data_IF_563434016567
#
_entry.id   IF_563434016567
#
_cell.length_a   1.000
_cell.length_b   1.000
_cell.length_c   1.000
_cell.angle_alpha   90.00
_cell.angle_beta   90.00
_cell.angle_gamma   90.00
#
_symmetry.space_group_name_H-M   'P 1'
#
loop_
_entity.id
_entity.type
_entity.pdbx_description
1 polymer ?
#
# COMPACT_ATOMS: atom_id res chain seq x y z
N UNK A 1 -21.13 72.05 3.73
CA UNK A 1 -21.65 70.86 4.48
C UNK A 1 -21.45 69.86 3.87
N UNK A 2 -20.70 69.25 4.95
CA UNK A 2 -20.44 67.56 5.40
C UNK A 2 -20.93 65.77 3.73
N UNK A 3 -20.01 65.09 3.61
CA UNK A 3 -19.04 64.51 4.46
C UNK A 3 -18.48 63.58 3.31
N UNK A 4 -17.95 62.58 3.86
CA UNK A 4 -16.32 61.97 3.11
C UNK A 4 -16.88 60.70 2.16
N UNK A 5 -15.84 60.15 1.86
CA UNK A 5 -15.88 58.66 0.90
C UNK A 5 -16.19 57.58 1.50
N UNK A 6 -17.12 56.60 0.81
CA UNK A 6 -16.98 55.43 1.50
C UNK A 6 -16.26 54.80 0.52
N UNK A 7 -15.56 53.24 1.15
CA UNK A 7 -14.29 52.95 0.94
C UNK A 7 -14.43 51.29 0.99
N UNK A 8 -14.36 50.65 0.23
CA UNK A 8 -13.84 48.92 0.71
C UNK A 8 -15.77 48.41 -0.06
N UNK A 9 -15.65 47.37 -1.09
CA UNK A 9 -15.29 45.68 -0.49
C UNK A 9 -13.95 44.91 -1.30
N UNK A 10 -12.67 44.74 -0.15
CA UNK A 10 -11.71 43.77 -0.84
C UNK A 10 -13.00 42.69 -0.94
N UNK A 11 -13.24 41.94 -2.27
CA UNK A 11 -13.49 40.38 -2.52
C UNK A 11 -12.00 39.92 -2.15
N UNK A 12 -12.48 39.54 -0.81
CA UNK A 12 -11.24 38.10 -0.79
C UNK A 12 -11.49 37.14 -1.23
N UNK A 13 -10.53 36.52 -2.01
CA UNK A 13 -11.09 34.64 -3.05
C UNK A 13 -10.15 34.21 -2.07
N UNK A 14 -11.16 33.47 -1.24
CA UNK A 14 -10.88 32.21 -0.46
C UNK A 14 -10.55 31.55 -0.79
N UNK A 15 -9.42 30.66 -1.54
CA UNK A 15 -8.60 29.30 -2.27
C UNK A 15 -9.35 28.62 -1.34
N UNK A 16 -10.78 28.22 -1.49
CA UNK A 16 -10.81 26.42 -0.47
C UNK A 16 -10.20 25.62 -1.13
N UNK A 17 -8.81 25.19 -0.53
CA UNK A 17 -8.57 23.82 -0.94
C UNK A 17 -9.63 22.63 -0.63
N UNK A 18 -10.08 21.95 -1.25
CA UNK A 18 -11.28 21.11 -0.85
C UNK A 18 -10.76 19.99 -1.26
N UNK A 19 -9.52 19.73 0.03
CA UNK A 19 -9.25 18.16 -0.23
C UNK A 19 -10.43 17.03 0.28
N UNK A 20 -10.05 15.95 -1.15
CA UNK A 20 -10.75 14.86 -0.94
C UNK A 20 -11.09 14.08 0.41
N UNK A 21 -12.07 14.23 1.18
CA UNK A 21 -12.07 13.46 2.22
C UNK A 21 -12.17 11.78 1.95
N UNK A 22 -10.51 11.44 1.86
CA UNK A 22 -10.69 9.83 2.32
C UNK A 22 -10.60 9.41 3.57
N UNK A 23 -11.82 8.75 3.86
CA UNK A 23 -12.32 8.45 5.02
C UNK A 23 -11.86 6.41 4.97
N UNK A 24 -10.28 6.50 5.21
CA UNK A 24 -9.99 5.01 5.51
C UNK A 24 -10.32 4.79 6.83
N UNK A 25 -11.46 3.50 6.79
CA UNK A 25 -11.76 2.22 7.83
C UNK A 25 -10.66 1.28 7.89
N UNK A 26 -9.83 1.70 8.64
CA UNK A 26 -8.68 0.48 9.16
C UNK A 26 -9.87 -0.69 10.16
N UNK A 27 -10.76 -1.33 9.61
CA UNK A 27 -11.55 -2.38 10.44
C UNK A 27 -10.78 -3.83 10.74
N UNK A 28 -10.00 -3.84 11.68
CA UNK A 28 -9.27 -5.26 11.96
C UNK A 28 -7.88 -5.61 11.50
N UNK A 29 -7.15 -5.16 12.05
CA UNK A 29 -5.68 -5.93 12.24
C UNK A 29 -6.01 -7.14 13.14
N UNK A 30 -6.50 -8.08 12.58
CA UNK A 30 -6.43 -9.66 13.62
C UNK A 30 -5.90 -10.38 13.34
N UNK A 31 -5.00 -10.96 14.31
CA UNK A 31 -4.08 -12.23 13.80
C UNK A 31 -2.78 -12.04 13.39
N UNK A 32 -2.12 -11.43 14.90
CA UNK A 32 -0.55 -10.96 15.32
C UNK A 32 -0.93 -12.89 15.43
N UNK A 33 -0.05 -13.58 14.53
CA UNK A 33 -0.09 -14.96 15.14
C UNK A 33 1.93 -15.34 15.05
N UNK A 34 2.26 -15.62 16.58
CA UNK A 34 3.50 -16.12 16.86
C UNK A 34 3.71 -17.36 17.02
N UNK A 35 4.71 -18.06 16.07
CA UNK A 35 4.88 -19.42 16.84
C UNK A 35 6.12 -19.28 16.88
N UNK A 36 6.41 -19.93 18.24
CA UNK A 36 7.65 -19.78 18.73
C UNK A 36 8.25 -21.40 19.11
N UNK A 37 9.37 -21.61 18.27
CA UNK A 37 10.01 -23.05 17.91
C UNK A 37 11.18 -23.29 18.18
N UNK A 38 11.15 -24.76 19.23
CA UNK A 38 12.65 -25.36 19.62
C UNK A 38 13.11 -26.54 18.49
N UNK A 39 13.81 -26.56 17.66
CA UNK A 39 14.12 -27.77 17.04
C UNK A 39 15.58 -28.29 17.64
N UNK A 40 15.88 -29.27 18.61
CA UNK A 40 17.31 -29.53 18.41
C UNK A 40 17.94 -28.37 19.05
N UNK A 41 18.63 -27.76 18.55
CA UNK A 41 19.91 -26.73 19.09
C UNK A 41 19.16 -25.42 18.41
N UNK A 42 18.03 -25.38 17.60
CA UNK A 42 17.29 -24.07 16.87
C UNK A 42 16.31 -23.63 17.75
N UNK A 43 16.33 -22.31 17.80
CA UNK A 43 15.10 -21.65 18.71
C UNK A 43 15.27 -20.62 17.39
N UNK A 44 13.71 -20.52 16.92
CA UNK A 44 13.23 -19.93 16.11
C UNK A 44 11.73 -19.26 16.64
N UNK A 45 11.31 -17.94 15.97
CA UNK A 45 10.40 -17.33 15.79
C UNK A 45 9.50 -17.26 14.63
N UNK A 46 8.65 -17.77 14.01
CA UNK A 46 7.80 -16.70 13.36
C UNK A 46 6.36 -15.95 13.49
N UNK A 47 6.51 -14.88 13.37
CA UNK A 47 5.80 -13.86 13.33
C UNK A 47 4.79 -13.44 12.17
N UNK A 48 3.52 -13.78 11.92
CA UNK A 48 2.67 -13.21 10.92
C UNK A 48 1.51 -12.31 11.42
N UNK A 49 1.66 -11.19 10.57
CA UNK A 49 0.26 -10.56 10.86
C UNK A 49 -0.60 -10.52 9.78
N UNK A 50 -1.59 -10.49 9.81
CA UNK A 50 -2.79 -10.68 8.62
C UNK A 50 -3.88 -8.91 8.76
N UNK A 51 -4.16 -8.49 7.78
CA UNK A 51 -4.83 -7.26 8.03
C UNK A 51 -5.54 -7.33 6.32
N UNK A 52 -6.97 -7.22 6.42
CA UNK A 52 -7.95 -6.95 5.67
C UNK A 52 -8.55 -5.27 5.68
N UNK A 53 -8.82 -4.71 4.96
CA UNK A 53 -9.62 -3.27 4.20
C UNK A 53 -10.06 -2.89 3.32
N UNK A 54 -11.04 -2.04 3.74
CA UNK A 54 -11.91 -1.68 2.65
C UNK A 54 -11.71 -0.21 2.09
N UNK A 55 -11.54 0.37 1.47
CA UNK A 55 -11.94 2.32 0.91
C UNK A 55 -13.09 2.42 0.14
N UNK A 56 -13.71 3.41 0.75
CA UNK A 56 -14.81 3.94 0.39
C UNK A 56 -14.99 5.31 -0.08
N UNK A 57 -14.98 5.44 -1.57
CA UNK A 57 -15.27 6.90 -1.88
C UNK A 57 -16.93 7.42 -1.53
N UNK A 58 -16.97 8.13 -0.63
CA UNK A 58 -18.50 8.89 -0.36
C UNK A 58 -18.84 10.38 -1.33
N UNK A 59 -18.02 10.69 -1.77
CA UNK A 59 -18.37 12.21 -2.36
C UNK A 59 -17.69 12.00 -4.03
N UNK A 60 -18.91 12.19 -4.66
CA UNK A 60 -18.46 12.43 -6.20
C UNK A 60 -17.42 13.03 -6.86
N UNK A 61 -16.63 13.48 -7.58
CA UNK A 61 -15.43 13.88 -8.10
C UNK A 61 -16.04 15.12 -8.37
N UNK A 62 -14.89 16.07 -7.57
CA UNK A 62 -15.13 17.58 -8.13
C UNK A 62 -14.74 17.82 -8.87
N UNK A 63 -15.07 18.78 -9.88
CA UNK A 63 -15.01 19.52 -11.30
C UNK A 63 -13.50 20.39 -11.06
N UNK A 64 -13.30 21.15 -10.05
CA UNK A 64 -12.26 21.81 -9.43
C UNK A 64 -10.89 21.05 -9.82
N UNK A 65 -11.18 20.11 -9.60
CA UNK A 65 -9.66 18.90 -9.62
C UNK A 65 -9.81 18.05 -11.25
N UNK A 66 -10.71 18.26 -12.09
CA UNK A 66 -11.10 17.58 -13.50
C UNK A 66 -10.57 18.90 -14.51
N UNK A 67 -9.38 18.35 -14.88
CA UNK A 67 -9.03 19.28 -16.22
C UNK A 67 -10.36 19.39 -17.19
N UNK A 68 -10.20 21.15 -17.83
CA UNK A 68 -11.51 21.31 -18.67
C UNK A 68 -11.53 20.45 -19.94
N UNK A 69 -10.48 20.19 -20.14
CA UNK A 69 -10.58 18.58 -21.28
C UNK A 69 -11.88 17.58 -21.32
N UNK A 70 -11.94 17.31 -19.85
CA UNK A 70 -12.27 16.02 -19.37
C UNK A 70 -14.26 16.63 -19.07
N UNK A 71 -13.95 17.42 -19.03
CA UNK A 71 -15.15 18.31 -19.25
C UNK A 71 -15.55 19.01 -17.58
N UNK A 72 -14.24 19.10 -16.38
CA UNK A 72 -14.32 20.11 -15.68
C UNK A 72 -13.96 21.42 -15.74
N UNK A 73 -13.51 21.69 -14.80
CA UNK A 73 -13.29 23.85 -14.47
C UNK A 73 -11.90 23.39 -13.91
N UNK A 74 -11.01 22.70 -13.51
CA UNK A 74 -9.14 22.48 -13.23
C UNK A 74 -8.75 22.68 -14.61
N UNK A 75 -7.16 22.76 -14.22
CA UNK A 75 -6.41 23.36 -15.07
C UNK A 75 -5.61 22.04 -15.94
N UNK A 76 -5.16 21.23 -15.75
CA UNK A 76 -4.19 19.87 -16.10
C UNK A 76 -5.24 18.72 -15.79
N UNK A 77 -5.39 18.18 -17.14
CA UNK A 77 -6.68 16.57 -17.32
C UNK A 77 -5.67 15.28 -17.16
N UNK A 78 -4.21 16.06 -16.82
CA UNK A 78 -2.90 14.48 -16.86
C UNK A 78 -3.13 13.64 -15.85
N UNK A 79 -4.12 14.09 -14.47
CA UNK A 79 -4.16 13.16 -13.26
C UNK A 79 -5.66 13.11 -13.01
N UNK A 80 -6.71 13.36 -13.80
CA UNK A 80 -8.16 13.08 -13.91
C UNK A 80 -8.75 11.63 -13.59
N UNK A 81 -7.32 10.42 -13.83
CA UNK A 81 -7.87 9.52 -13.85
C UNK A 81 -8.06 8.69 -12.73
N UNK A 82 -7.18 9.68 -11.62
CA UNK A 82 -7.36 9.43 -10.25
C UNK A 82 -8.63 9.73 -9.70
N UNK A 83 -9.36 10.33 -10.53
CA UNK A 83 -10.93 11.08 -9.88
C UNK A 83 -12.00 10.42 -10.61
N UNK A 84 -11.57 10.53 -12.15
CA UNK A 84 -12.64 9.76 -12.99
C UNK A 84 -12.93 8.19 -13.31
N UNK A 85 -11.97 7.51 -12.71
CA UNK A 85 -11.80 5.91 -12.71
C UNK A 85 -12.66 5.18 -11.73
N UNK A 86 -12.58 6.24 -10.49
CA UNK A 86 -13.82 5.43 -9.16
C UNK A 86 -14.69 6.50 -8.71
N UNK A 87 -16.04 6.18 -9.21
CA UNK A 87 -17.20 6.42 -8.74
C UNK A 87 -17.39 6.13 -7.03
N UNK A 88 -18.24 7.31 -6.12
CA UNK A 88 -18.95 6.91 -5.29
C UNK A 88 -19.39 5.39 -5.07
N UNK A 89 -18.66 4.71 -3.82
CA UNK A 89 -18.43 3.52 -3.77
C UNK A 89 -17.33 2.99 -3.19
N UNK A 90 -17.44 1.21 -3.22
CA UNK A 90 -16.30 0.57 -2.65
C UNK A 90 -15.33 0.74 -4.24
N UNK A 91 -13.91 1.39 -3.49
CA UNK A 91 -12.94 2.05 -4.63
C UNK A 91 -11.74 0.90 -4.03
N UNK A 92 -11.11 0.22 -3.15
CA UNK A 92 -10.51 -1.06 -2.76
C UNK A 92 -10.61 -1.86 -1.51
N UNK A 93 -10.77 -3.46 -1.78
CA UNK A 93 -11.08 -4.16 -0.90
C UNK A 93 -9.81 -4.97 -1.34
N UNK A 94 -9.28 -4.94 -0.19
CA UNK A 94 -7.52 -5.60 0.32
C UNK A 94 -7.10 -6.42 1.28
N UNK A 95 -6.45 -7.60 0.98
CA UNK A 95 -6.12 -8.31 1.86
C UNK A 95 -4.88 -8.34 1.98
N UNK A 96 -3.47 -7.93 2.56
CA UNK A 96 -2.50 -8.14 3.41
C UNK A 96 -1.95 -8.75 4.44
N UNK A 97 -0.54 -9.05 3.80
CA UNK A 97 0.21 -9.76 4.71
C UNK A 97 1.57 -9.48 4.97
N UNK A 98 2.07 -9.63 6.31
CA UNK A 98 3.70 -9.38 6.69
C UNK A 98 3.72 -10.43 7.49
N UNK A 99 4.86 -10.72 6.73
CA UNK A 99 5.71 -12.12 8.08
C UNK A 99 6.78 -12.24 8.53
N UNK A 100 7.36 -12.71 9.42
CA UNK A 100 9.10 -12.62 9.59
C UNK A 100 9.15 -13.93 10.66
N UNK A 101 10.69 -14.23 9.89
CA UNK A 101 11.19 -15.36 10.60
C UNK A 101 12.79 -15.14 11.18
N UNK A 102 12.44 -15.14 12.48
CA UNK A 102 13.79 -16.07 13.53
C UNK A 102 14.38 -16.74 13.32
N UNK A 103 15.77 -17.37 13.36
CA UNK A 103 16.37 -18.63 13.28
C UNK A 103 18.02 -18.57 14.43
N UNK A 104 17.95 -18.70 14.96
CA UNK A 104 19.31 -18.78 16.04
C UNK A 104 19.45 -20.25 16.45
N UNK A 105 21.40 -20.19 16.39
CA UNK A 105 21.83 -21.78 16.91
C UNK A 105 23.45 -21.06 17.49
N UNK A 106 23.39 -21.31 18.58
CA UNK A 106 24.66 -21.23 19.12
C UNK A 106 25.73 -20.29 18.83
N UNK A 107 25.36 -19.24 18.72
CA UNK A 107 25.91 -18.22 18.24
C UNK A 107 25.62 -17.27 16.47
N UNK A 108 25.23 -18.28 15.88
CA UNK A 108 24.67 -17.83 14.26
C UNK A 108 23.22 -17.33 14.40
N UNK A 109 22.41 -16.89 13.40
CA UNK A 109 21.47 -16.43 13.35
C UNK A 109 20.80 -15.99 11.76
N UNK A 110 19.55 -16.65 11.59
CA UNK A 110 18.97 -16.02 10.28
C UNK A 110 17.67 -15.11 10.86
N UNK A 111 17.57 -14.05 9.70
CA UNK A 111 16.14 -13.35 9.71
C UNK A 111 15.68 -13.06 8.19
N UNK A 112 14.52 -13.16 8.08
CA UNK A 112 13.70 -13.35 7.04
C UNK A 112 12.61 -12.42 7.14
N UNK A 113 12.04 -11.10 6.10
CA UNK A 113 10.94 -10.70 6.19
C UNK A 113 10.05 -10.77 4.82
N UNK A 114 9.12 -11.05 4.45
CA UNK A 114 7.78 -10.82 3.24
C UNK A 114 6.52 -10.37 3.72
N UNK A 115 6.09 -9.58 2.29
CA UNK A 115 5.01 -8.44 3.06
C UNK A 115 4.48 -9.23 1.49
N UNK A 116 2.69 -9.35 1.72
CA UNK A 116 1.99 -9.44 0.22
C UNK A 116 1.06 -8.68 0.35
N UNK A 117 0.28 -8.88 -0.35
CA UNK A 117 -1.27 -7.38 -0.89
C UNK A 117 -1.77 -8.04 -1.90
N UNK A 118 -3.10 -8.59 -1.77
CA UNK A 118 -4.30 -8.37 -2.49
C UNK A 118 -5.31 -7.68 -2.75
N UNK A 119 -5.70 -6.80 -3.72
CA UNK A 119 -6.57 -5.81 -3.64
C UNK A 119 -7.52 -6.54 -4.93
N UNK A 120 -8.59 -6.77 -4.51
CA UNK A 120 -9.59 -7.18 -5.21
C UNK A 120 -10.40 -6.45 -6.64
N UNK A 121 -10.94 -5.31 -5.82
CA UNK A 121 -11.06 -4.17 -6.45
C UNK A 121 -9.99 -3.72 -7.72
N UNK A 122 -8.92 -3.60 -7.63
CA UNK A 122 -8.15 -2.88 -8.49
C UNK A 122 -7.52 -4.53 -9.63
N UNK A 123 -7.53 -5.46 -8.67
CA UNK A 123 -7.57 -6.42 -10.25
C UNK A 123 -8.50 -7.09 -10.73
N UNK A 124 -9.73 -6.87 -10.15
CA UNK A 124 -10.32 -7.94 -11.32
C UNK A 124 -12.02 -6.79 -11.66
N UNK A 125 -12.27 -5.82 -11.03
CA UNK A 125 -12.96 -4.95 -11.38
C UNK A 125 -12.38 -3.71 -12.52
N UNK A 126 -13.30 -3.39 -13.27
CA UNK A 126 -12.78 -2.33 -14.41
C UNK A 126 -12.92 -1.14 -14.13
N UNK A 127 -12.03 0.05 -14.29
CA UNK A 127 -12.26 1.18 -14.13
C UNK A 127 -13.22 1.81 -14.73
N UNK A 128 -13.85 3.10 -14.20
CA UNK A 128 -15.01 3.58 -14.99
C UNK A 128 -14.31 4.23 -16.35
N UNK A 129 -13.11 4.71 -16.64
CA UNK A 129 -12.54 5.35 -17.72
C UNK A 129 -11.87 4.62 -18.50
N UNK A 130 -10.45 4.70 -17.32
CA UNK A 130 -9.46 3.93 -18.15
C UNK A 130 -8.78 2.83 -17.36
N UNK A 131 -8.44 1.82 -18.03
CA UNK A 131 -7.81 0.55 -17.56
C UNK A 131 -6.65 0.84 -16.73
N UNK A 132 -6.42 -0.23 -15.33
CA UNK A 132 -5.27 -0.04 -14.85
C UNK A 132 -4.12 -0.95 -15.89
N UNK A 133 -2.62 -0.20 -15.69
CA UNK A 133 -1.31 -0.78 -16.92
C UNK A 133 -1.42 -2.19 -15.59
N UNK A 134 -0.56 -2.77 -16.51
CA UNK A 134 0.17 -3.91 -15.17
C UNK A 134 0.62 -3.43 -14.51
N UNK A 135 2.04 -2.56 -14.67
CA UNK A 135 2.35 -2.19 -13.94
C UNK A 135 1.72 -1.58 -12.58
N UNK A 136 0.69 -1.02 -12.74
CA UNK A 136 -0.52 -0.14 -11.62
C UNK A 136 -1.05 -1.71 -10.76
N UNK A 137 -1.22 -2.55 -11.48
CA UNK A 137 -1.97 -3.98 -10.89
C UNK A 137 -0.36 -4.75 -9.74
N UNK A 138 0.79 -4.44 -10.73
CA UNK A 138 2.02 -4.81 -9.57
C UNK A 138 2.14 -4.34 -8.43
N UNK A 139 1.82 -3.13 -8.75
CA UNK A 139 2.16 -2.16 -7.36
C UNK A 139 0.83 -1.81 -6.45
N UNK A 140 -0.40 -2.14 -6.87
CA UNK A 140 -1.89 -1.88 -5.99
C UNK A 140 -2.73 -2.83 -5.83
N UNK A 141 -2.81 -3.76 -6.87
CA UNK A 141 -3.38 -4.39 -7.32
C UNK A 141 -3.07 -6.25 -6.04
N UNK A 142 -1.87 -6.57 -6.86
CA UNK A 142 -1.41 -7.80 -6.37
C UNK A 142 0.10 -7.79 -6.15
N UNK A 143 0.57 -8.35 -5.06
CA UNK A 143 2.40 -8.33 -4.97
C UNK A 143 2.67 -9.77 -3.65
N UNK A 144 4.02 -9.90 -3.66
CA UNK A 144 4.49 -10.68 -2.62
C UNK A 144 6.02 -10.12 -2.92
N UNK A 145 6.79 -9.28 -2.23
CA UNK A 145 8.11 -8.73 -1.97
C UNK A 145 9.06 -8.96 -0.71
N UNK A 146 9.81 -9.39 -0.84
CA UNK A 146 10.73 -10.00 0.19
C UNK A 146 11.91 -8.82 0.85
N UNK A 147 11.15 -8.26 1.70
CA UNK A 147 11.49 -7.21 2.29
C UNK A 147 13.28 -6.64 2.83
N UNK A 148 13.33 -7.71 3.10
CA UNK A 148 14.74 -7.80 4.21
C UNK A 148 14.92 -8.94 4.57
N UNK A 149 16.48 -9.68 4.79
CA UNK A 149 16.87 -10.92 4.93
C UNK A 149 18.12 -10.54 5.53
N UNK A 150 18.87 -11.08 6.83
CA UNK A 150 20.21 -10.87 7.22
C UNK A 150 20.63 -12.30 8.18
N UNK A 151 21.66 -12.64 8.14
CA UNK A 151 22.72 -13.65 8.41
C UNK A 151 23.62 -12.70 9.37
N UNK A 152 23.61 -13.57 10.56
CA UNK A 152 25.14 -12.94 11.96
C UNK A 152 25.38 -14.33 12.31
N UNK A 153 26.86 -14.34 12.69
CA UNK A 153 27.64 -14.91 13.46
C UNK A 153 28.35 -14.05 14.48
N UNK A 154 28.28 -14.86 15.31
CA UNK A 154 29.41 -14.26 16.67
C UNK A 154 30.44 -15.31 17.06
N UNK A 155 31.88 -15.34 17.02
CA UNK A 155 32.92 -15.44 16.81
C UNK A 155 33.77 -15.20 18.11
N UNK A 156 34.34 -16.00 19.21
CA UNK A 156 35.03 -15.56 20.05
C UNK A 156 36.62 -16.19 19.61
N UNK A 157 37.53 -15.27 19.33
CA UNK A 157 38.72 -14.95 18.98
C UNK A 157 39.74 -14.30 20.25
N UNK A 158 40.20 -15.42 20.60
CA UNK A 158 40.99 -14.60 21.82
C UNK A 158 40.64 -14.39 22.80
N UNK A 159 39.58 -14.29 23.08
CA UNK A 159 38.82 -13.90 24.50
C UNK A 159 38.11 -12.40 24.32
N UNK A 160 37.90 -12.29 22.63
CA UNK A 160 37.16 -11.05 22.45
C UNK A 160 35.64 -11.55 21.54
N UNK A 161 35.03 -10.93 21.59
CA UNK A 161 33.72 -11.66 20.76
C UNK A 161 33.55 -10.66 19.51
N UNK A 162 33.51 -11.39 18.40
CA UNK A 162 33.66 -10.56 17.01
C UNK A 162 31.89 -10.77 16.65
N UNK A 163 31.58 -10.00 16.16
CA UNK A 163 29.79 -10.06 15.29
C UNK A 163 30.05 -9.70 13.98
N UNK A 164 29.70 -10.29 13.05
CA UNK A 164 29.68 -10.42 11.86
C UNK A 164 28.15 -10.11 11.07
N UNK A 165 27.35 -9.46 10.73
CA UNK A 165 26.21 -9.65 9.89
C UNK A 165 26.64 -8.85 8.41
N UNK A 166 25.55 -10.00 7.62
CA UNK A 166 25.41 -9.52 5.83
C UNK A 166 23.45 -9.57 6.07
N UNK A 167 23.70 -8.15 5.52
CA UNK A 167 22.17 -8.09 5.24
C UNK A 167 22.44 -8.11 3.87
N UNK A 168 20.92 -7.96 3.32
CA UNK A 168 20.26 -7.67 1.92
C UNK A 168 19.01 -6.88 1.75
N UNK A 169 18.82 -5.82 1.48
CA UNK A 169 17.44 -5.49 1.02
C UNK A 169 16.65 -6.39 0.02
N UNK A 170 15.35 -6.81 0.04
CA UNK A 170 14.89 -7.92 -1.01
C UNK A 170 14.28 -6.57 -2.15
N UNK A 171 14.21 -7.44 -3.01
CA UNK A 171 13.34 -7.17 -4.34
C UNK A 171 12.20 -7.56 -4.73
N UNK A 172 11.45 -7.23 -5.56
CA UNK A 172 10.06 -7.50 -5.63
C UNK A 172 10.13 -8.99 -6.01
N UNK A 173 9.43 -10.15 -5.91
CA UNK A 173 9.77 -11.68 -6.19
C UNK A 173 8.07 -11.16 -7.29
N UNK A 174 8.59 -11.41 -8.75
CA UNK A 174 8.20 -11.29 -9.31
C UNK A 174 6.90 -11.92 -9.44
N UNK A 175 5.53 -11.77 -9.65
CA UNK A 175 4.09 -12.59 -10.14
C UNK A 175 4.16 -12.85 -11.03
N UNK A 176 4.17 -14.62 -10.83
CA UNK A 176 4.13 -15.44 -12.06
C UNK A 176 2.34 -15.51 -11.86
N UNK A 177 1.38 -14.67 -13.18
CA UNK A 177 0.32 -14.17 -12.98
C UNK A 177 -0.58 -15.61 -12.80
N UNK A 178 -1.30 -15.53 -11.60
CA UNK A 178 -2.12 -16.76 -11.48
C UNK A 178 -3.40 -16.23 -12.19
N UNK A 179 -3.62 -16.46 -13.63
CA UNK A 179 -4.61 -16.64 -14.46
C UNK A 179 -5.71 -18.02 -13.85
N UNK A 180 -6.84 -17.35 -13.25
CA UNK A 180 -8.17 -18.53 -13.46
C UNK A 180 -8.05 -18.85 -14.84
N UNK A 181 -8.11 -20.15 -15.33
CA UNK A 181 -8.66 -20.22 -17.10
C UNK A 181 -10.24 -19.88 -17.07
N UNK A 182 -9.94 -19.04 -17.57
CA UNK A 182 -11.48 -18.97 -18.37
C UNK A 182 -11.29 -20.20 -19.28
N UNK A 183 -12.38 -20.85 -19.02
CA UNK A 183 -12.90 -22.13 -19.40
C UNK A 183 -13.73 -21.08 -21.06
N UNK A 184 -13.25 -21.13 -22.06
CA UNK A 184 -14.43 -20.90 -23.49
C UNK A 184 -15.27 -21.87 -23.93
N UNK A 185 -17.03 -21.67 -23.10
CA UNK A 185 -17.64 -22.79 -24.06
C UNK A 185 -17.98 -22.62 -25.51
N UNK A 186 -18.06 -22.94 -25.93
CA UNK A 186 -18.40 -23.18 -27.60
C UNK A 186 -19.76 -22.41 -28.07
#
# INVERSE_FOLDING_TARGET
>A
MTTHPAKHDLRTVRRAVTTALVAAGALGATSAQAFDFTLGSWNGNWDTTLSYGQLYRIQSPDLNLIGTANGGIGRSPNIDDGNLNYETGLVSNAAKFVTELALNKGGFGLFARAQGLYDYEAEKQPTARTPLSDDAKDLMGSYVRMLDYFVYGRFDLGGRELDLARRQHGRELGGEHVHPGHQCHD
#
